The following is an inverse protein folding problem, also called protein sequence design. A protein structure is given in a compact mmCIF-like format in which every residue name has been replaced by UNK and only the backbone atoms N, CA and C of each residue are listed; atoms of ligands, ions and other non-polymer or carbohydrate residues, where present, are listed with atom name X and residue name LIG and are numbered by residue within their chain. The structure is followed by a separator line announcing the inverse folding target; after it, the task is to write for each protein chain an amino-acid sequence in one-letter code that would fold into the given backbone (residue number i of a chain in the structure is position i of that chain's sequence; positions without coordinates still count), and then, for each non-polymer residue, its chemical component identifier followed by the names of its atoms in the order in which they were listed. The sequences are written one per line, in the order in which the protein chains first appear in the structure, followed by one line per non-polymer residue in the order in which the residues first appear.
data_IF_120068716300
#
_entry.id   IF_120068716300
#
_cell.length_a   1.000
_cell.length_b   1.000
_cell.length_c   1.000
_cell.angle_alpha   90.00
_cell.angle_beta   90.00
_cell.angle_gamma   90.00
#
_symmetry.space_group_name_H-M   'P 1'
#
loop_
_entity.id
_entity.type
_entity.pdbx_description
1 polymer ?
#
# COMPACT_ATOMS: atom_id res chain seq x y z
N UNK A 1 -0.23 36.27 2.00
CA UNK A 1 0.66 35.47 2.89
C UNK A 1 -0.92 34.96 3.01
N UNK A 2 -1.42 33.69 2.15
CA UNK A 2 -2.31 32.94 2.80
C UNK A 2 -1.37 31.64 2.94
N UNK A 3 -2.52 30.83 4.36
CA UNK A 3 -2.03 29.73 4.90
C UNK A 3 -1.78 28.55 4.56
N UNK A 4 -0.25 28.40 4.00
CA UNK A 4 0.61 27.25 3.71
C UNK A 4 0.08 25.93 4.75
N UNK A 5 0.44 26.43 6.04
CA UNK A 5 0.32 25.32 6.90
C UNK A 5 -1.38 24.42 7.07
N UNK A 6 -2.76 24.95 6.13
CA UNK A 6 -3.71 24.51 6.38
C UNK A 6 -3.68 23.04 5.66
N UNK A 7 -2.81 22.86 4.75
CA UNK A 7 -3.05 21.96 3.88
C UNK A 7 -2.17 20.58 4.25
N UNK A 8 -1.07 20.74 5.45
CA UNK A 8 -0.37 19.84 6.33
C UNK A 8 -1.05 18.83 6.96
N UNK A 9 -0.64 17.82 7.21
CA UNK A 9 -1.16 17.02 7.19
C UNK A 9 -2.58 16.50 6.84
N UNK A 10 -3.11 16.82 5.82
CA UNK A 10 -4.56 16.07 4.99
C UNK A 10 -4.15 15.26 3.87
N UNK A 11 -5.04 14.73 4.44
CA UNK A 11 -4.74 13.08 3.28
C UNK A 11 -5.30 13.54 1.93
N UNK A 12 -4.87 13.51 0.77
CA UNK A 12 -5.20 13.64 -0.47
C UNK A 12 -5.53 12.18 -1.07
N UNK A 13 -6.58 11.74 -1.52
CA UNK A 13 -6.40 9.97 -1.63
C UNK A 13 -5.50 8.91 -1.11
N UNK A 14 -4.77 8.37 -1.42
CA UNK A 14 -3.86 7.43 -0.93
C UNK A 14 -2.85 8.16 -0.71
N UNK A 15 -2.52 9.94 -0.38
CA UNK A 15 -1.29 10.80 0.12
C UNK A 15 -1.33 11.01 0.88
N UNK A 16 -0.53 11.19 2.28
CA UNK A 16 -0.81 12.13 2.96
C UNK A 16 0.60 12.95 3.62
N UNK A 17 0.08 14.35 3.00
CA UNK A 17 0.30 15.67 2.51
C UNK A 17 1.41 16.34 3.90
N UNK A 18 2.51 16.86 3.90
CA UNK A 18 3.25 17.47 5.02
C UNK A 18 3.53 18.66 4.88
N UNK A 19 4.85 18.65 4.30
CA UNK A 19 5.57 20.04 4.31
C UNK A 19 5.41 20.85 3.00
N UNK A 20 4.97 21.89 3.03
CA UNK A 20 5.19 22.77 1.40
C UNK A 20 7.07 23.16 1.24
N UNK A 21 7.59 22.56 0.34
CA UNK A 21 9.02 23.15 -0.24
C UNK A 21 9.13 24.13 -1.33
N UNK A 22 8.07 24.13 -1.89
CA UNK A 22 8.36 25.16 -3.53
C UNK A 22 7.10 25.78 -3.65
N UNK A 23 6.55 26.82 -4.14
CA UNK A 23 5.24 27.38 -4.77
C UNK A 23 6.28 27.74 -6.00
N UNK A 24 5.62 27.29 -6.98
CA UNK A 24 6.16 27.51 -8.63
C UNK A 24 4.69 28.12 -9.14
N UNK A 25 5.79 29.40 -9.56
CA UNK A 25 4.31 30.36 -10.70
C UNK A 25 3.76 29.39 -11.70
N UNK A 26 2.83 29.98 -11.77
CA UNK A 26 2.07 29.22 -12.71
C UNK A 26 1.31 27.62 -12.33
N UNK A 27 2.35 26.92 -11.77
CA UNK A 27 2.52 25.60 -11.58
C UNK A 27 1.72 25.41 -9.83
N UNK A 28 2.15 26.35 -9.14
CA UNK A 28 1.22 25.75 -7.70
C UNK A 28 2.38 25.18 -6.76
N UNK A 29 1.69 24.90 -5.62
CA UNK A 29 2.49 24.61 -4.23
C UNK A 29 2.81 22.88 -4.53
N UNK A 30 4.40 22.60 -4.22
CA UNK A 30 4.54 21.11 -4.07
C UNK A 30 4.90 21.59 -2.77
N UNK A 31 3.90 20.02 -2.35
CA UNK A 31 4.42 19.30 -1.00
C UNK A 31 4.53 18.25 -1.40
N UNK A 32 5.76 18.09 0.01
CA UNK A 32 6.17 16.35 0.46
C UNK A 32 5.15 15.95 0.90
N UNK A 33 4.82 14.65 0.78
CA UNK A 33 3.76 13.50 0.79
C UNK A 33 4.54 12.01 1.11
N UNK A 34 3.46 11.45 1.61
CA UNK A 34 4.04 9.65 1.42
C UNK A 34 2.55 8.90 1.29
N UNK A 35 3.08 7.79 0.25
CA UNK A 35 1.83 7.18 0.75
C UNK A 35 1.36 6.31 1.69
N UNK A 36 0.37 6.55 2.11
CA UNK A 36 -0.25 6.14 3.33
C UNK A 36 0.09 4.58 3.65
N UNK A 37 -0.41 3.37 2.48
CA UNK A 37 -0.05 2.23 2.83
C UNK A 37 0.87 1.73 2.73
N UNK A 38 1.73 2.12 1.78
CA UNK A 38 3.58 1.21 1.22
C UNK A 38 4.44 2.69 1.91
N UNK A 39 3.84 3.30 2.33
CA UNK A 39 5.27 4.38 2.96
C UNK A 39 6.05 4.95 1.71
N UNK A 40 5.90 4.66 0.96
CA UNK A 40 6.11 5.35 -0.04
C UNK A 40 6.73 6.96 -0.60
N UNK A 41 8.19 7.68 -0.76
CA UNK A 41 7.79 8.95 -0.83
C UNK A 41 7.05 8.87 -1.80
N UNK A 42 6.78 10.54 -2.21
CA UNK A 42 5.28 10.96 -2.73
C UNK A 42 5.55 12.58 -2.95
N UNK A 43 5.18 12.58 -3.91
CA UNK A 43 5.27 15.16 -4.08
C UNK A 43 3.34 15.01 -4.27
N UNK A 44 2.78 15.87 -4.07
CA UNK A 44 1.85 16.20 -4.55
C UNK A 44 1.56 18.06 -4.71
N UNK A 45 1.38 18.30 -5.89
CA UNK A 45 1.36 19.03 -5.99
C UNK A 45 -0.19 19.92 -6.56
N UNK A 46 -0.40 20.73 -5.41
CA UNK A 46 -1.76 21.37 -5.93
C UNK A 46 -1.77 22.90 -6.69
N UNK A 47 -2.18 22.75 -8.05
CA UNK A 47 -2.50 24.01 -8.42
C UNK A 47 -2.64 25.38 -7.81
N UNK A 48 -2.73 26.42 -8.21
CA UNK A 48 -3.57 28.05 -7.53
C UNK A 48 -4.79 27.85 -7.47
N UNK A 49 -5.28 28.26 -6.77
CA UNK A 49 -6.35 28.36 -6.07
C UNK A 49 -7.22 29.28 -7.54
N UNK A 50 -8.49 28.69 -8.19
CA UNK A 50 -8.72 28.90 -8.95
C UNK A 50 -8.62 28.75 -10.60
N UNK A 51 -7.24 28.43 -10.88
CA UNK A 51 -6.83 27.53 -12.21
C UNK A 51 -7.42 26.94 -12.48
N UNK A 52 -7.85 26.83 -13.87
CA UNK A 52 -8.08 25.66 -14.44
C UNK A 52 -6.88 24.55 -14.85
N UNK A 53 -5.74 24.25 -13.58
CA UNK A 53 -4.61 23.62 -13.80
C UNK A 53 -4.85 22.18 -14.10
N UNK A 54 -5.87 21.23 -13.98
CA UNK A 54 -6.50 19.83 -13.95
C UNK A 54 -6.93 19.70 -14.80
N UNK A 55 -6.51 18.79 -15.61
CA UNK A 55 -7.75 17.87 -16.80
C UNK A 55 -8.72 17.93 -16.60
N UNK A 56 -9.75 17.78 -17.26
CA UNK A 56 -11.21 17.43 -16.91
C UNK A 56 -11.56 16.00 -16.32
N UNK A 57 -11.77 15.44 -15.06
CA UNK A 57 -12.30 14.40 -14.62
C UNK A 57 -10.81 13.48 -13.53
N UNK A 58 -11.02 12.41 -13.13
CA UNK A 58 -10.09 12.15 -12.60
C UNK A 58 -9.19 10.82 -13.24
N UNK A 59 -7.91 11.05 -13.18
CA UNK A 59 -6.74 10.19 -14.12
C UNK A 59 -5.70 9.78 -12.78
N UNK A 60 -5.73 8.42 -13.16
CA UNK A 60 -4.37 7.42 -12.55
C UNK A 60 -3.77 7.13 -13.78
N UNK A 61 -2.62 7.14 -13.52
CA UNK A 61 -1.53 6.79 -14.81
C UNK A 61 -0.18 6.20 -13.98
N UNK A 62 0.71 5.81 -14.27
CA UNK A 62 1.73 4.85 -13.86
C UNK A 62 2.52 4.37 -15.01
N UNK A 63 3.96 4.81 -14.40
CA UNK A 63 5.37 4.27 -15.03
C UNK A 63 6.01 3.57 -14.63
N UNK A 64 6.41 2.73 -15.21
CA UNK A 64 7.06 1.32 -14.80
C UNK A 64 8.76 1.14 -15.93
N UNK A 65 9.97 1.30 -15.22
CA UNK A 65 11.04 0.73 -15.82
C UNK A 65 11.97 0.07 -15.44
N UNK A 66 12.54 -0.95 -16.30
CA UNK A 66 13.45 -1.79 -15.90
C UNK A 66 14.91 -1.86 -17.04
N UNK A 67 15.74 -2.74 -16.43
CA UNK A 67 16.91 -3.09 -16.71
C UNK A 67 17.00 -3.38 -18.00
N UNK A 68 15.82 -3.95 -18.60
CA UNK A 68 15.81 -4.12 -19.82
C UNK A 68 14.98 -2.41 -21.22
N UNK A 69 15.67 -1.64 -20.73
CA UNK A 69 15.94 -0.17 -21.15
C UNK A 69 14.48 0.31 -21.76
N UNK A 70 13.17 -0.68 -21.00
CA UNK A 70 12.18 -0.36 -21.77
C UNK A 70 11.20 0.43 -20.55
N UNK A 71 10.62 1.64 -21.55
CA UNK A 71 9.78 2.20 -20.71
C UNK A 71 8.00 1.79 -20.47
N UNK A 72 7.41 1.56 -19.65
CA UNK A 72 5.79 1.40 -19.91
C UNK A 72 4.91 2.03 -19.15
N UNK A 73 3.98 2.60 -19.96
CA UNK A 73 2.99 3.45 -19.18
C UNK A 73 1.77 2.60 -19.30
N UNK A 74 1.10 2.66 -18.11
CA UNK A 74 -0.35 2.18 -17.79
C UNK A 74 -1.14 3.16 -17.31
N UNK A 75 -2.36 3.89 -17.86
CA UNK A 75 -3.78 4.27 -17.55
C UNK A 75 -4.43 3.44 -16.92
N UNK A 76 -4.55 3.39 -15.75
CA UNK A 76 -5.54 3.07 -14.38
C UNK A 76 -6.73 3.46 -14.71
N UNK A 77 -6.89 4.86 -14.76
CA UNK A 77 -8.45 5.60 -14.99
C UNK A 77 -8.06 6.70 -15.45
N UNK A 78 -9.01 7.26 -16.96
CA UNK A 78 -8.89 7.89 -17.32
C UNK A 78 -10.68 8.33 -17.16
N UNK A 79 -11.26 9.79 -17.91
CA UNK A 79 -12.51 10.53 -17.71
C UNK A 79 -13.09 9.84 -19.24
N UNK A 80 -14.45 9.23 -19.30
CA UNK A 80 -14.83 8.85 -20.87
C UNK A 80 -14.72 9.99 -21.70
N UNK A 81 -14.75 11.26 -21.30
CA UNK A 81 -14.48 12.29 -22.38
C UNK A 81 -12.89 12.63 -22.34
N UNK A 82 -11.80 11.75 -21.83
CA UNK A 82 -10.18 12.30 -22.18
C UNK A 82 -10.27 12.37 -23.70
N UNK A 83 -9.32 13.27 -23.33
CA UNK A 83 -8.90 13.75 -24.87
C UNK A 83 -7.46 13.32 -25.14
N UNK A 84 -6.41 13.30 -25.87
CA UNK A 84 -5.27 12.60 -26.41
C UNK A 84 -4.66 14.31 -25.31
N UNK A 85 -4.82 15.21 -25.77
CA UNK A 85 -4.59 16.57 -25.25
C UNK A 85 -4.96 16.83 -23.97
N UNK A 86 -5.29 16.05 -23.03
CA UNK A 86 -5.54 15.96 -21.55
C UNK A 86 -4.32 15.11 -21.25
N UNK A 87 -4.32 13.98 -21.86
CA UNK A 87 -3.00 13.12 -21.05
C UNK A 87 -1.65 13.84 -21.82
N UNK A 88 -1.54 14.80 -23.02
CA UNK A 88 -0.60 15.74 -23.22
C UNK A 88 -0.06 16.72 -21.86
N UNK A 89 -1.22 17.27 -21.52
CA UNK A 89 -1.46 18.17 -20.74
C UNK A 89 -0.77 17.96 -19.15
N UNK A 90 -1.41 16.60 -18.87
CA UNK A 90 -0.86 15.76 -17.81
C UNK A 90 0.78 15.55 -17.68
N UNK A 91 1.26 15.38 -18.54
CA UNK A 91 2.56 14.79 -19.37
C UNK A 91 3.52 15.94 -18.86
N UNK A 92 3.15 16.96 -19.56
CA UNK A 92 3.96 18.61 -19.07
C UNK A 92 4.07 18.87 -17.95
N UNK A 93 2.74 18.60 -17.25
CA UNK A 93 2.84 19.37 -15.40
C UNK A 93 3.80 17.50 -14.77
N UNK A 94 3.46 16.63 -14.99
CA UNK A 94 4.32 15.91 -14.96
C UNK A 94 6.07 15.89 -14.89
N UNK A 95 6.79 16.58 -16.09
CA UNK A 95 7.54 17.09 -16.58
C UNK A 95 7.72 17.83 -16.19
N UNK A 96 7.35 19.16 -15.35
CA UNK A 96 7.57 20.68 -14.97
C UNK A 96 7.90 19.90 -13.12
N UNK A 97 7.04 19.04 -12.94
CA UNK A 97 7.41 18.64 -11.66
C UNK A 97 8.61 17.89 -11.21
N UNK A 98 9.05 17.05 -12.14
CA UNK A 98 10.15 16.18 -12.17
C UNK A 98 11.45 17.45 -12.28
N UNK A 99 11.28 18.54 -13.43
CA UNK A 99 12.20 18.83 -13.57
C UNK A 99 12.55 20.26 -11.92
N UNK A 100 11.28 20.52 -11.08
CA UNK A 100 11.37 21.30 -10.08
C UNK A 100 12.08 20.60 -8.92
N UNK A 101 12.05 19.37 -8.93
CA UNK A 101 12.77 18.24 -7.94
C UNK A 101 14.06 18.33 -8.42
N UNK A 102 14.37 18.50 -10.01
CA UNK A 102 16.10 18.40 -10.23
C UNK A 102 17.09 19.88 -9.62
N UNK A 103 15.91 20.93 -9.72
CA UNK A 103 16.38 22.34 -9.59
C UNK A 103 16.54 22.56 -8.02
N UNK A 104 15.26 21.71 -7.38
CA UNK A 104 15.57 22.26 -5.31
C UNK A 104 16.50 21.11 -5.16
N UNK A 105 17.22 21.57 -3.91
CA UNK A 105 17.72 20.43 -3.32
C UNK A 105 17.13 19.97 -2.10
N UNK A 106 16.12 20.73 -1.48
CA UNK A 106 15.35 20.14 -0.78
C UNK A 106 14.34 19.26 -1.16
N UNK A 107 13.86 18.85 -2.46
CA UNK A 107 12.98 18.23 -3.37
C UNK A 107 14.08 16.71 -3.33
N UNK A 108 15.26 16.98 -3.57
CA UNK A 108 16.27 15.69 -3.70
C UNK A 108 16.57 15.52 -2.28
N UNK A 109 16.67 16.08 -1.33
CA UNK A 109 16.93 15.63 -0.03
C UNK A 109 16.10 14.71 0.44
N UNK A 110 14.31 15.38 0.28
CA UNK A 110 13.25 14.66 0.56
C UNK A 110 13.40 13.19 0.26
N UNK A 111 13.45 13.09 -1.40
CA UNK A 111 13.93 11.87 -1.90
C UNK A 111 14.72 10.82 -1.45
N UNK A 112 16.12 11.59 -1.17
CA UNK A 112 17.11 10.90 -0.56
C UNK A 112 17.10 9.93 0.43
N UNK A 113 16.69 10.50 1.45
CA UNK A 113 15.76 10.30 2.53
C UNK A 113 14.96 9.51 3.23
N UNK A 114 14.26 9.62 1.86
CA UNK A 114 12.98 8.69 2.10
C UNK A 114 13.85 7.24 1.24
N UNK A 115 14.71 7.16 0.53
CA UNK A 115 15.35 6.04 -0.01
C UNK A 115 16.35 5.37 1.35
N UNK A 116 17.04 6.19 2.19
CA UNK A 116 17.32 5.88 2.84
C UNK A 116 16.90 5.63 3.92
N UNK A 117 15.73 5.26 4.73
CA UNK A 117 14.77 4.97 5.58
C UNK A 117 14.16 3.89 4.67
N UNK A 118 13.80 4.04 3.44
CA UNK A 118 13.12 2.52 3.04
C UNK A 118 13.55 1.51 2.78
N UNK A 119 15.16 1.87 2.70
CA UNK A 119 16.34 0.82 2.53
C UNK A 119 16.58 0.69 4.31
N UNK A 120 16.44 1.08 4.85
CA UNK A 120 16.58 0.88 6.52
C UNK A 120 15.45 -0.43 7.02
N UNK A 121 14.63 0.41 6.16
CA UNK A 121 13.12 -0.65 6.92
C UNK A 121 13.24 -2.04 6.29
N UNK A 122 13.39 -1.68 4.87
CA UNK A 122 13.49 -3.35 3.93
C UNK A 122 14.80 -4.02 5.05
N UNK A 123 16.09 -3.41 5.19
CA UNK A 123 16.67 -3.95 5.88
C UNK A 123 16.29 -4.74 7.35
N UNK A 124 15.79 -4.17 8.22
CA UNK A 124 15.63 -4.18 9.07
C UNK A 124 14.24 -5.51 9.24
N UNK A 125 13.39 -5.20 8.48
CA UNK A 125 12.37 -6.07 8.25
C UNK A 125 12.69 -7.78 7.54
N UNK A 126 14.00 -7.33 6.87
CA UNK A 126 14.74 -8.63 5.85
C UNK A 126 15.71 -9.41 7.20
N UNK A 127 16.07 -8.82 8.14
CA UNK A 127 16.78 -9.71 9.56
C UNK A 127 15.69 -9.55 10.01
N UNK A 128 14.98 -9.20 10.75
CA UNK A 128 13.84 -9.78 11.21
C UNK A 128 12.97 -10.92 10.99
N UNK A 129 12.87 -10.81 9.54
CA UNK A 129 12.55 -12.53 9.31
C UNK A 129 13.41 -13.47 8.96
N UNK A 130 14.78 -13.28 8.98
CA UNK A 130 16.17 -14.01 9.03
C UNK A 130 16.07 -14.25 10.57
N UNK A 131 15.86 -13.97 11.48
CA UNK A 131 15.57 -13.64 12.70
C UNK A 131 14.99 -14.97 13.30
N UNK A 132 15.41 -16.03 13.69
CA UNK A 132 14.86 -17.77 14.38
C UNK A 132 13.90 -17.24 15.40
N UNK A 133 14.02 -16.30 16.38
CA UNK A 133 12.66 -15.90 16.64
C UNK A 133 11.22 -15.86 16.39
N UNK A 134 11.67 -14.98 15.19
CA UNK A 134 10.52 -14.68 14.44
C UNK A 134 10.03 -16.10 13.86
N UNK A 135 10.60 -17.09 13.54
CA UNK A 135 10.43 -18.27 12.97
C UNK A 135 9.87 -19.13 14.06
N UNK A 136 10.39 -19.19 15.17
CA UNK A 136 9.86 -19.57 16.59
C UNK A 136 8.76 -19.33 16.68
N UNK A 137 8.62 -18.01 16.77
CA UNK A 137 7.08 -17.35 17.00
C UNK A 137 5.93 -18.06 16.37
N UNK A 138 6.24 -17.41 14.84
CA UNK A 138 5.32 -18.06 13.59
C UNK A 138 4.45 -19.53 13.79
N UNK A 139 5.62 -20.23 13.80
CA UNK A 139 5.64 -21.89 14.76
C UNK A 139 4.74 -21.96 16.08
N UNK A 140 4.81 -21.32 16.65
CA UNK A 140 4.21 -21.32 18.21
C UNK A 140 3.12 -20.84 18.05
N UNK A 141 2.88 -19.81 17.25
CA UNK A 141 1.22 -19.02 16.90
C UNK A 141 0.67 -20.43 16.34
N UNK A 142 0.74 -21.21 15.37
CA UNK A 142 0.26 -22.11 13.97
C UNK A 142 0.01 -23.43 15.52
N UNK A 143 1.07 -23.81 16.17
CA UNK A 143 0.86 -24.75 17.34
C UNK A 143 -0.40 -24.59 18.21
N UNK A 144 -0.26 -23.18 18.23
CA UNK A 144 -1.02 -22.52 19.03
C UNK A 144 -2.58 -22.18 18.58
N UNK A 145 -2.74 -22.26 17.63
CA UNK A 145 -3.81 -21.89 16.75
C UNK A 145 -4.08 -23.47 16.46
N UNK A 146 -3.56 -24.76 15.89
CA UNK A 146 -3.68 -25.94 15.79
C UNK A 146 -4.57 -26.39 17.18
N UNK A 147 -3.69 -26.48 18.17
CA UNK A 147 -4.46 -26.80 19.43
C UNK A 147 -5.59 -26.35 19.54
N UNK A 148 -5.73 -25.14 19.97
CA UNK A 148 -6.94 -24.58 20.03
C UNK A 148 -8.43 -25.11 19.31
N UNK A 149 -8.08 -25.41 17.99
CA UNK A 149 -9.15 -25.85 16.74
C UNK A 149 -9.30 -27.14 17.07
N UNK A 150 -8.07 -27.78 16.96
CA UNK A 150 -8.20 -29.36 17.61
C UNK A 150 -8.97 -29.43 19.11
N UNK A 151 -8.52 -28.77 19.92
CA UNK A 151 -9.44 -28.52 21.39
C UNK A 151 -11.12 -28.32 21.13
N UNK A 152 -11.25 -27.15 20.60
CA UNK A 152 -12.91 -27.18 19.94
C UNK A 152 -13.50 -28.10 19.32
N UNK A 153 -12.83 -29.08 18.52
CA UNK A 153 -13.12 -29.64 17.84
C UNK A 153 -13.63 -31.04 18.23
N UNK A 154 -12.50 -31.11 19.65
CA UNK A 154 -12.75 -32.72 20.76
C UNK A 154 -13.73 -32.23 21.85
N UNK A 155 -14.05 -31.05 21.70
CA UNK A 155 -15.51 -30.84 22.95
C UNK A 155 -16.76 -30.93 22.18
N UNK A 156 -16.73 -30.69 20.99
CA UNK A 156 -17.90 -31.11 19.77
C UNK A 156 -17.95 -32.38 19.98
N UNK A 157 -17.08 -33.82 20.62
CA UNK A 157 -17.33 -34.63 20.36
C UNK A 157 -17.45 -35.11 21.72
N UNK A 158 -18.07 -34.73 22.62
CA UNK A 158 -18.57 -35.46 23.70
C UNK A 158 -19.50 -36.68 23.25
N UNK A 159 -18.84 -38.08 23.05
CA UNK A 159 -19.68 -38.86 23.02
C UNK A 159 -21.07 -39.10 23.57
N UNK A 160 -22.20 -39.33 23.29
CA UNK A 160 -23.48 -39.30 23.79
C UNK A 160 -23.51 -40.10 24.80
N UNK A 161 -24.08 -40.65 26.49
CA UNK A 161 -23.54 -41.53 26.86
C UNK A 161 -24.80 -42.58 26.33
N UNK A 162 -24.99 -43.16 25.79
CA UNK A 162 -26.46 -44.19 25.73
C UNK A 162 -26.39 -45.07 24.32
N UNK A 163 -25.83 -46.20 24.17
CA UNK A 163 -26.23 -47.02 23.42
C UNK A 163 -26.10 -48.35 24.28
N UNK A 164 -26.61 -48.54 25.20
CA UNK A 164 -26.91 -49.69 25.40
C UNK A 164 -28.10 -50.43 24.11
N UNK A 165 -27.78 -51.34 23.57
CA UNK A 165 -28.53 -52.28 22.72
C UNK A 165 -28.43 -53.77 23.25
N UNK A 166 -29.92 -54.47 23.21
CA UNK A 166 -29.81 -55.82 24.08
C UNK A 166 -29.81 -57.07 22.64
N UNK A 167 -29.68 -58.11 23.20
CA UNK A 167 -29.86 -59.47 22.66
C UNK A 167 -30.47 -59.20 20.98
N UNK A 168 -29.95 -60.25 20.38
CA UNK A 168 -29.86 -61.39 19.09
C UNK A 168 -29.65 -62.87 19.50
N UNK A 169 -30.32 -63.67 19.70
CA UNK A 169 -30.02 -65.08 20.15
C UNK A 169 -29.48 -65.60 19.18
N UNK A 170 -28.83 -66.74 19.31
CA UNK A 170 -28.01 -67.94 18.72
C UNK A 170 -29.36 -68.27 17.47
N UNK A 171 -28.35 -69.46 16.48
CA UNK A 171 -28.47 -70.47 16.85
C UNK A 171 -27.29 -71.55 16.82
N UNK A 172 -27.60 -73.03 18.19
CA UNK A 172 -26.65 -73.83 18.03
C UNK A 172 -26.79 -74.73 16.67
N UNK A 173 -26.13 -75.52 16.28
CA UNK A 173 -26.09 -76.76 15.47
C UNK A 173 -25.18 -77.82 16.54
N UNK A 174 -24.74 -78.77 16.33
CA UNK A 174 -24.38 -80.04 16.46
C UNK A 174 -24.59 -80.97 15.34
N UNK A 175 -23.61 -81.23 14.91
CA UNK A 175 -23.31 -83.03 15.17
C UNK A 175 -22.03 -82.89 14.87
#
# INVERSE_FOLDING_TARGET
MVDDKSVEGTRHGAFLIRECIETVPGLGSIYTAHHVDTGAPALVMLGPKGAIWSPEGAWELGFSGGRDGKVRMKIYKSPPSAQHEDLKRLMDLATDMVRSVEKNPRLQAHFEEAARLQRSWRFRVRRAWRSWWVRAALILALLGLGLGVGYLLSTQMEPAPGDELPGEDAPALAE
#
